data_IF_364524053235
#
_entry.id   IF_364524053235
#
_cell.length_a   1.000
_cell.length_b   1.000
_cell.length_c   1.000
_cell.angle_alpha   90.00
_cell.angle_beta   90.00
_cell.angle_gamma   90.00
#
_symmetry.space_group_name_H-M   'P 1'
#
loop_
_entity.id
_entity.type
_entity.pdbx_description
1 polymer ?
#
# COMPACT_ATOMS: atom_id res chain seq x y z
N UNK A 1 23.77 7.53 -6.20
CA UNK A 1 22.76 6.54 -6.50
C UNK A 1 21.64 6.52 -4.93
N UNK A 2 20.35 6.08 -4.82
CA UNK A 2 19.81 6.00 -3.61
C UNK A 2 18.65 4.81 -3.92
N UNK A 3 18.24 3.99 -2.85
CA UNK A 3 17.43 2.66 -3.10
C UNK A 3 16.52 3.17 -2.13
N UNK A 4 15.32 3.02 -2.36
CA UNK A 4 14.05 2.70 -1.68
C UNK A 4 12.89 1.68 -2.36
N UNK A 5 12.91 0.98 -0.59
CA UNK A 5 12.39 -0.15 -0.72
C UNK A 5 11.01 0.15 -0.10
N UNK A 6 10.01 -0.33 -0.77
CA UNK A 6 8.64 -0.68 -0.87
C UNK A 6 8.03 -1.86 -0.49
N UNK A 7 6.96 -2.17 -0.02
CA UNK A 7 6.05 -3.37 0.29
C UNK A 7 4.55 -2.96 -0.88
N UNK A 8 4.28 -3.19 -2.32
CA UNK A 8 3.39 -3.14 -2.85
C UNK A 8 2.32 -2.97 -1.97
N UNK A 9 1.20 -2.55 -2.27
CA UNK A 9 -0.53 -3.69 -1.64
C UNK A 9 -0.84 -4.11 -2.90
N UNK A 10 -1.34 -5.25 -2.30
CA UNK A 10 -1.82 -6.56 -3.47
C UNK A 10 -3.49 -7.12 -2.88
N UNK A 11 -3.95 -6.20 -3.15
CA UNK A 11 -5.48 -6.64 -2.62
C UNK A 11 -6.16 -7.95 -2.62
N UNK A 12 -5.64 -8.91 -3.70
CA UNK A 12 -6.14 -10.12 -3.74
C UNK A 12 -5.26 -10.73 -3.29
N UNK A 13 -3.91 -11.07 -2.98
CA UNK A 13 -2.96 -11.63 -1.46
C UNK A 13 -3.36 -11.20 -0.20
N UNK A 14 -3.99 -9.87 0.13
CA UNK A 14 -4.48 -9.41 1.11
C UNK A 14 -5.93 -10.29 2.03
N UNK A 15 -7.08 -9.86 0.39
CA UNK A 15 -8.00 -10.53 0.74
C UNK A 15 -8.14 -11.95 1.08
N UNK A 16 -7.27 -12.80 0.49
CA UNK A 16 -7.23 -14.19 0.47
C UNK A 16 -6.87 -14.72 1.65
N UNK A 17 -5.47 -13.88 2.55
CA UNK A 17 -4.73 -14.04 3.25
C UNK A 17 -5.28 -13.54 4.76
N UNK A 18 -6.54 -12.51 4.32
CA UNK A 18 -7.15 -12.49 5.57
C UNK A 18 -8.57 -13.37 6.00
N UNK A 19 -8.93 -13.92 5.06
CA UNK A 19 -9.73 -14.98 4.93
C UNK A 19 -9.75 -16.01 5.59
N UNK A 20 -8.57 -16.74 5.38
CA UNK A 20 -7.44 -18.02 5.51
C UNK A 20 -6.88 -17.61 7.09
N UNK A 21 -7.06 -16.18 7.45
CA UNK A 21 -6.39 -15.82 8.90
C UNK A 21 -7.58 -16.12 9.52
N UNK A 22 -8.53 -15.27 9.59
CA UNK A 22 -10.03 -15.66 10.16
C UNK A 22 -10.43 -17.07 10.33
N UNK A 23 -10.75 -17.92 8.99
CA UNK A 23 -11.00 -19.05 9.19
C UNK A 23 -10.54 -19.74 10.35
N UNK A 24 -8.79 -19.78 10.59
CA UNK A 24 -8.32 -20.69 11.14
C UNK A 24 -8.21 -20.08 12.87
N UNK A 25 -8.73 -19.03 12.86
CA UNK A 25 -9.09 -18.31 14.12
C UNK A 25 -10.74 -18.65 14.43
N UNK A 26 -11.70 -18.88 13.85
CA UNK A 26 -12.66 -19.61 13.82
C UNK A 26 -12.64 -20.95 14.32
N UNK A 27 -11.69 -21.57 13.62
CA UNK A 27 -11.06 -23.06 13.69
C UNK A 27 -11.06 -23.13 15.24
N UNK A 28 -9.55 -22.26 15.92
CA UNK A 28 -9.45 -22.84 16.76
C UNK A 28 -10.00 -22.32 18.06
N UNK A 29 -10.68 -21.40 17.85
CA UNK A 29 -11.37 -20.91 19.29
C UNK A 29 -12.87 -21.90 19.31
N UNK A 30 -12.86 -22.85 18.05
CA UNK A 30 -14.23 -23.58 18.43
C UNK A 30 -13.72 -25.00 18.99
N UNK A 31 -12.52 -25.15 18.74
CA UNK A 31 -12.02 -26.32 19.43
C UNK A 31 -11.44 -25.55 21.05
N UNK A 32 -11.27 -24.65 21.32
CA UNK A 32 -10.84 -23.98 22.87
C UNK A 32 -12.45 -24.13 23.24
N UNK A 33 -13.61 -23.73 22.87
CA UNK A 33 -15.18 -23.60 23.38
C UNK A 33 -15.60 -24.94 22.96
N UNK A 34 -15.30 -26.07 22.81
CA UNK A 34 -15.76 -27.52 22.84
C UNK A 34 -16.97 -27.34 21.60
N UNK A 35 -16.49 -26.89 20.50
CA UNK A 35 -16.90 -27.13 19.19
C UNK A 35 -17.80 -26.05 18.61
N UNK A 36 -18.18 -25.97 17.51
CA UNK A 36 -18.93 -24.43 16.75
C UNK A 36 -20.23 -23.85 17.76
N UNK A 37 -21.12 -24.72 18.40
CA UNK A 37 -21.83 -24.51 19.27
C UNK A 37 -21.29 -23.97 20.70
N UNK A 38 -20.37 -24.26 21.44
CA UNK A 38 -20.18 -23.55 22.22
C UNK A 38 -19.62 -22.24 21.74
N UNK A 39 -18.76 -22.22 20.76
CA UNK A 39 -18.60 -20.72 20.46
C UNK A 39 -19.53 -19.68 20.46
N UNK A 40 -20.69 -20.49 19.23
CA UNK A 40 -21.53 -19.08 19.79
C UNK A 40 -21.89 -19.21 21.05
N UNK A 41 -22.27 -19.87 21.82
CA UNK A 41 -22.81 -19.99 23.30
C UNK A 41 -22.09 -18.93 23.86
N UNK A 42 -20.54 -18.94 23.90
CA UNK A 42 -19.91 -17.91 24.75
C UNK A 42 -19.76 -16.51 24.13
N UNK A 43 -19.87 -16.76 22.38
CA UNK A 43 -20.33 -15.39 21.82
C UNK A 43 -21.36 -14.47 22.03
N UNK A 44 -22.26 -15.57 22.58
CA UNK A 44 -23.77 -14.85 22.95
C UNK A 44 -23.97 -14.38 24.29
N UNK A 45 -23.03 -15.30 25.43
CA UNK A 45 -22.81 -14.30 26.78
C UNK A 45 -21.70 -13.37 27.02
N UNK A 46 -20.48 -13.34 25.38
CA UNK A 46 -19.95 -12.13 25.97
C UNK A 46 -20.97 -10.62 25.60
N UNK A 47 -22.09 -10.83 24.94
CA UNK A 47 -23.22 -10.05 24.68
C UNK A 47 -23.78 -9.05 26.01
N UNK A 48 -23.64 -10.02 27.12
CA UNK A 48 -23.73 -9.13 28.16
C UNK A 48 -22.73 -7.85 28.30
N UNK A 49 -21.51 -8.08 27.68
CA UNK A 49 -20.63 -7.12 28.35
C UNK A 49 -19.80 -6.66 26.75
N UNK A 50 -20.61 -6.23 26.09
CA UNK A 50 -20.09 -5.75 24.54
C UNK A 50 -19.11 -5.24 24.34
N UNK A 51 -17.76 -4.10 25.30
CA UNK A 51 -16.72 -3.68 25.13
C UNK A 51 -15.94 -4.94 25.48
N UNK A 52 -15.95 -5.86 26.04
CA UNK A 52 -15.19 -7.44 25.95
C UNK A 52 -15.08 -7.78 25.05
N UNK A 53 -16.08 -8.16 24.38
CA UNK A 53 -16.04 -8.85 23.19
C UNK A 53 -15.53 -8.21 21.80
N UNK A 54 -15.98 -6.85 22.10
CA UNK A 54 -14.87 -5.97 20.80
C UNK A 54 -13.49 -5.98 21.17
N UNK A 55 -13.13 -5.71 22.25
CA UNK A 55 -11.71 -6.01 22.65
C UNK A 55 -10.92 -7.52 22.45
N UNK A 56 -12.00 -8.27 22.52
CA UNK A 56 -11.40 -9.56 22.12
C UNK A 56 -10.99 -9.98 20.29
N UNK A 57 -12.51 -9.32 19.74
CA UNK A 57 -12.31 -9.26 18.58
C UNK A 57 -10.98 -8.36 17.80
N UNK A 58 -10.59 -7.33 18.49
CA UNK A 58 -9.41 -6.61 18.33
C UNK A 58 -8.45 -7.16 18.61
N UNK A 59 -7.89 -8.18 19.58
CA UNK A 59 -6.85 -8.75 20.08
C UNK A 59 -6.34 -9.92 18.51
N UNK A 60 -7.59 -10.62 18.40
CA UNK A 60 -7.55 -11.44 17.29
C UNK A 60 -6.95 -10.96 16.15
N UNK A 61 -7.82 -10.04 15.67
CA UNK A 61 -8.01 -9.72 14.05
C UNK A 61 -6.76 -8.51 14.09
N UNK A 62 -6.36 -7.41 14.74
CA UNK A 62 -5.05 -6.68 14.79
C UNK A 62 -3.79 -7.27 14.32
N UNK A 63 -3.38 -8.46 14.94
CA UNK A 63 -2.06 -9.55 14.01
C UNK A 63 -2.24 -9.43 12.86
N UNK A 64 -3.00 -9.66 12.24
CA UNK A 64 -3.07 -9.63 10.28
C UNK A 64 -2.38 -8.39 10.38
N UNK A 65 -2.26 -7.48 10.83
CA UNK A 65 -1.98 -6.03 9.92
C UNK A 65 -0.24 -6.10 9.91
N UNK A 66 -0.25 -6.59 11.14
CA UNK A 66 1.33 -6.90 10.92
C UNK A 66 2.05 -8.22 9.85
N UNK A 67 0.81 -9.28 9.69
CA UNK A 67 1.28 -10.34 9.38
C UNK A 67 0.94 -10.15 7.71
N UNK A 68 0.45 -8.60 7.28
CA UNK A 68 0.30 -8.21 5.77
C UNK A 68 1.88 -8.22 5.32
N UNK A 69 2.66 -7.77 6.18
CA UNK A 69 4.39 -7.23 5.77
C UNK A 69 5.01 -8.63 4.93
N UNK A 70 4.51 -9.49 5.16
CA UNK A 70 5.26 -11.07 4.69
C UNK A 70 4.60 -11.67 3.61
N UNK A 71 3.53 -10.87 3.06
CA UNK A 71 2.61 -11.68 1.89
C UNK A 71 2.74 -10.39 0.79
N UNK A 72 3.00 -9.05 1.20
CA UNK A 72 3.11 -8.51 0.02
C UNK A 72 4.61 -8.19 -0.56
N UNK A 73 4.11 -7.96 -2.05
CA UNK A 73 5.26 -7.98 -3.07
C UNK A 73 6.28 -6.26 -2.48
N UNK A 74 7.73 -6.92 -2.47
CA UNK A 74 8.89 -6.04 -1.97
C UNK A 74 8.99 -5.88 -3.42
N UNK A 75 9.05 -4.18 -3.52
CA UNK A 75 9.49 -3.32 -4.65
C UNK A 75 10.77 -2.61 -4.78
N UNK A 76 11.73 -2.50 -5.03
CA UNK A 76 12.77 -1.75 -4.50
C UNK A 76 12.97 -0.91 -6.00
N UNK A 77 12.95 0.79 -5.84
CA UNK A 77 13.12 1.34 -6.90
C UNK A 77 14.93 2.57 -6.63
N UNK A 78 15.61 2.60 -7.21
CA UNK A 78 16.93 2.51 -7.54
C UNK A 78 17.38 3.44 -8.70
N UNK A 79 17.32 4.81 -7.86
CA UNK A 79 17.62 6.09 -8.58
C UNK A 79 19.02 6.06 -8.65
N UNK A 80 19.23 6.82 -10.29
CA UNK A 80 20.44 7.10 -11.05
C UNK A 80 20.33 8.39 -10.78
N UNK A 81 21.71 9.30 -11.80
CA UNK A 81 21.73 10.42 -12.92
C UNK A 81 20.76 9.99 -13.69
N UNK A 82 20.54 9.34 -14.26
CA UNK A 82 19.65 8.80 -15.61
C UNK A 82 18.32 8.35 -15.84
N UNK A 83 17.88 7.46 -15.01
CA UNK A 83 17.08 6.90 -15.03
C UNK A 83 16.71 6.11 -13.29
N UNK A 84 15.43 5.72 -13.62
CA UNK A 84 14.99 4.85 -12.15
C UNK A 84 14.59 3.57 -12.41
N UNK A 85 15.31 2.59 -11.78
CA UNK A 85 15.33 1.13 -11.73
C UNK A 85 14.15 0.67 -10.82
N UNK A 86 13.27 -0.07 -11.39
CA UNK A 86 12.48 -0.63 -10.86
C UNK A 86 12.48 -2.51 -10.99
N UNK A 87 12.64 -2.77 -9.37
CA UNK A 87 13.30 -4.30 -9.33
C UNK A 87 12.22 -4.60 -8.58
N UNK A 88 11.61 -5.77 -9.11
CA UNK A 88 10.42 -6.24 -8.41
C UNK A 88 10.84 -8.59 -8.55
N UNK A 89 10.58 -8.91 -7.71
CA UNK A 89 10.60 -10.20 -7.32
C UNK A 89 9.68 -10.84 -8.49
N UNK A 90 10.40 -11.85 -9.13
CA UNK A 90 9.73 -12.79 -10.50
C UNK A 90 9.64 -11.94 -11.96
N UNK A 91 9.74 -10.15 -11.75
CA UNK A 91 9.41 -9.84 -13.06
C UNK A 91 10.61 -9.48 -13.56
N UNK A 92 10.81 -8.82 -15.06
CA UNK A 92 11.90 -8.14 -15.68
C UNK A 92 12.17 -6.91 -14.78
N UNK A 93 13.24 -6.58 -15.00
CA UNK A 93 13.48 -5.28 -14.34
C UNK A 93 13.37 -4.27 -15.41
N UNK A 94 12.62 -3.22 -14.83
CA UNK A 94 11.74 -2.20 -15.38
C UNK A 94 12.56 -0.98 -15.39
N UNK A 95 13.63 0.15 -16.54
CA UNK A 95 14.20 0.80 -16.37
C UNK A 95 13.18 2.14 -17.25
N UNK A 96 13.20 3.34 -16.33
CA UNK A 96 12.67 4.10 -16.94
C UNK A 96 13.84 5.33 -16.97
N UNK A 97 14.15 6.18 -18.02
CA UNK A 97 15.05 7.49 -18.43
C UNK A 97 13.80 8.36 -17.90
N UNK A 98 15.09 9.23 -17.58
CA UNK A 98 14.40 10.42 -17.15
C UNK A 98 13.66 11.35 -18.63
N UNK A 99 13.96 10.76 -19.67
CA UNK A 99 14.13 11.68 -20.56
C UNK A 99 12.41 11.39 -21.21
N UNK A 100 11.91 9.84 -20.70
CA UNK A 100 10.87 9.72 -21.24
C UNK A 100 10.33 9.89 -20.50
N UNK A 101 9.96 10.58 -18.95
CA UNK A 101 9.17 10.71 -18.39
C UNK A 101 8.95 12.26 -18.54
N UNK A 102 6.92 12.36 -18.89
CA UNK A 102 6.59 13.95 -18.82
C UNK A 102 5.52 14.50 -17.40
N UNK A 103 5.41 13.32 -17.21
CA UNK A 103 4.93 13.65 -15.86
C UNK A 103 5.08 12.81 -14.33
N UNK A 104 4.93 13.13 -13.44
CA UNK A 104 4.71 12.57 -12.07
C UNK A 104 4.01 12.94 -11.17
N UNK A 105 2.92 12.19 -11.02
CA UNK A 105 1.78 12.53 -10.01
C UNK A 105 1.81 11.95 -8.53
N UNK A 106 1.89 12.11 -7.57
CA UNK A 106 1.63 12.19 -6.16
C UNK A 106 0.09 12.03 -5.67
N UNK A 107 -0.71 10.80 -5.42
CA UNK A 107 -2.31 10.87 -5.19
C UNK A 107 -3.28 11.13 -5.25
N UNK A 108 -3.14 10.92 -7.25
CA UNK A 108 -3.76 11.24 -8.26
C UNK A 108 -4.97 10.74 -8.09
N UNK A 109 -4.99 9.14 -8.34
CA UNK A 109 -6.32 8.55 -8.22
C UNK A 109 -6.50 8.08 -6.54
N UNK A 110 -5.45 7.66 -5.20
CA UNK A 110 -5.98 6.97 -4.03
C UNK A 110 -5.00 8.09 -3.06
N UNK A 111 -4.66 8.33 -1.79
CA UNK A 111 -4.10 8.68 -1.22
C UNK A 111 -2.44 7.20 -1.13
N UNK A 112 -1.70 8.23 -0.80
CA UNK A 112 -0.32 7.52 -0.91
C UNK A 112 -0.18 6.43 -1.97
N UNK A 113 -0.04 6.90 -3.25
CA UNK A 113 0.05 6.66 -4.66
C UNK A 113 1.07 7.44 -5.16
N UNK A 114 2.05 6.98 -6.32
CA UNK A 114 3.18 7.55 -7.12
C UNK A 114 2.60 7.34 -8.10
N UNK A 115 2.51 7.57 -9.87
CA UNK A 115 2.22 7.17 -10.75
C UNK A 115 3.16 7.92 -11.71
N UNK A 116 4.34 7.50 -12.56
CA UNK A 116 4.66 8.05 -13.80
C UNK A 116 4.55 8.24 -14.67
N UNK A 117 4.29 9.01 -15.59
CA UNK A 117 3.72 9.31 -16.87
C UNK A 117 4.70 9.48 -17.93
N UNK A 118 4.37 8.82 -19.37
CA UNK A 118 5.40 8.56 -20.28
C UNK A 118 4.70 9.87 -21.10
N UNK A 119 5.99 10.14 -22.41
CA UNK A 119 5.58 11.37 -23.28
C UNK A 119 4.34 11.38 -23.70
N UNK A 120 3.73 10.04 -24.13
CA UNK A 120 1.95 9.47 -24.90
C UNK A 120 1.22 9.74 -23.48
N UNK A 121 1.35 10.28 -22.68
CA UNK A 121 0.39 10.11 -21.36
C UNK A 121 0.09 8.59 -21.01
N UNK A 122 1.12 7.79 -21.13
CA UNK A 122 1.00 6.09 -21.10
C UNK A 122 1.48 6.23 -19.38
N UNK A 123 1.36 5.61 -18.73
CA UNK A 123 1.74 4.76 -17.50
C UNK A 123 3.12 4.03 -17.29
N UNK A 124 4.10 4.60 -17.45
CA UNK A 124 4.89 4.00 -17.00
C UNK A 124 5.05 3.24 -16.10
N UNK A 125 5.15 3.49 -15.12
CA UNK A 125 4.73 3.02 -13.60
C UNK A 125 3.85 3.44 -12.65
N UNK A 126 3.58 2.51 -12.09
CA UNK A 126 2.53 2.96 -10.45
C UNK A 126 2.63 2.36 -10.11
N UNK A 127 2.47 2.85 -8.09
CA UNK A 127 2.70 2.00 -6.75
C UNK A 127 1.73 2.58 -6.26
N UNK A 128 1.07 1.51 -5.15
CA UNK A 128 0.18 2.13 -3.59
C UNK A 128 1.08 1.36 -2.56
N UNK A 129 2.34 2.24 -2.05
CA UNK A 129 3.01 1.63 -0.72
C UNK A 129 2.27 1.37 0.04
N UNK A 130 2.39 0.09 0.97
CA UNK A 130 1.83 -0.19 2.18
C UNK A 130 2.64 0.01 3.15
N UNK A 131 3.81 0.39 3.14
CA UNK A 131 5.15 1.03 3.95
C UNK A 131 5.72 2.17 3.47
N UNK A 132 6.60 2.89 4.39
CA UNK A 132 7.22 4.19 3.46
C UNK A 132 7.05 5.03 2.69
N UNK A 133 5.84 5.15 2.84
CA UNK A 133 4.86 6.02 1.56
C UNK A 133 5.36 7.21 1.95
N UNK A 134 5.97 8.02 3.08
CA UNK A 134 6.52 9.18 3.23
C UNK A 134 8.07 9.17 2.32
N UNK A 135 8.68 8.35 2.24
CA UNK A 135 9.92 8.38 1.17
C UNK A 135 9.55 8.71 -0.41
N UNK A 136 8.16 8.31 -1.09
CA UNK A 136 7.52 9.05 -2.32
C UNK A 136 7.98 10.52 -2.55
N UNK A 137 7.46 11.13 -1.96
CA UNK A 137 8.16 12.66 -1.80
C UNK A 137 9.24 13.19 -2.12
N UNK A 138 10.07 11.84 -1.44
CA UNK A 138 12.00 12.32 -1.76
C UNK A 138 12.01 11.89 -3.21
N UNK A 139 11.85 10.45 -3.77
CA UNK A 139 11.73 9.95 -4.95
C UNK A 139 11.54 10.59 -5.64
N UNK A 140 10.54 11.55 -5.59
CA UNK A 140 9.78 12.40 -7.13
C UNK A 140 10.72 13.78 -6.49
N UNK A 141 11.08 13.93 -5.77
CA UNK A 141 12.58 14.89 -5.95
C UNK A 141 13.22 15.08 -6.13
N UNK A 142 13.77 13.65 -5.83
CA UNK A 142 15.42 13.17 -6.90
C UNK A 142 15.26 13.30 -8.49
N UNK A 143 13.94 12.81 -9.28
CA UNK A 143 13.73 12.88 -10.26
C UNK A 143 13.49 14.19 -10.75
N UNK A 144 12.72 14.72 -10.54
CA UNK A 144 12.37 16.18 -10.69
C UNK A 144 13.33 16.91 -10.63
N UNK A 145 14.37 16.66 -9.73
CA UNK A 145 15.76 17.45 -10.11
C UNK A 145 16.34 17.58 -11.08
N UNK A 146 16.08 16.52 -12.02
CA UNK A 146 17.09 16.20 -13.27
C UNK A 146 16.63 16.88 -14.68
N UNK A 147 15.28 17.52 -14.21
CA UNK A 147 15.35 18.58 -15.40
C UNK A 147 13.75 19.15 -15.03
N UNK A 148 13.51 20.07 -16.12
CA UNK A 148 12.55 21.31 -15.62
C UNK A 148 10.78 20.78 -15.29
N UNK A 149 10.12 20.49 -14.40
CA UNK A 149 9.30 20.74 -14.08
C UNK A 149 8.58 21.68 -13.41
N UNK A 150 7.38 21.56 -14.08
CA UNK A 150 5.95 22.26 -13.01
C UNK A 150 5.38 21.52 -12.63
N UNK A 151 5.69 22.53 -11.14
CA UNK A 151 4.56 21.73 -9.50
C UNK A 151 3.38 22.24 -10.33
N UNK A 152 1.85 21.45 -9.71
CA UNK A 152 0.76 21.55 -9.45
C UNK A 152 0.44 21.00 -8.48
N UNK A 153 -0.63 21.66 -7.68
CA UNK A 153 -1.11 20.90 -6.52
C UNK A 153 -2.46 21.57 -6.69
N UNK A 154 -3.56 20.44 -6.10
CA UNK A 154 -4.93 20.19 -6.40
C UNK A 154 -5.00 19.49 -5.07
N UNK A 155 -5.84 20.30 -4.12
CA UNK A 155 -7.06 19.83 -2.99
C UNK A 155 -7.86 18.61 -3.69
N UNK A 156 -7.67 17.42 -2.47
CA UNK A 156 -9.07 16.36 -2.93
C UNK A 156 -9.50 16.25 -1.54
N UNK A 157 -10.60 15.67 -1.38
CA UNK A 157 -11.11 15.54 -0.59
C UNK A 157 -11.55 13.55 -0.40
N UNK A 158 -11.84 12.88 0.29
CA UNK A 158 -11.71 11.57 0.83
C UNK A 158 -12.02 11.32 2.18
N UNK A 159 -13.44 10.82 2.29
CA UNK A 159 -14.40 11.15 3.78
C UNK A 159 -14.35 12.53 4.25
N UNK A 160 -13.61 12.61 5.27
CA UNK A 160 -13.86 14.06 6.15
C UNK A 160 -12.23 14.19 6.13
N UNK A 161 -11.37 13.78 5.00
CA UNK A 161 -10.18 14.62 5.18
C UNK A 161 -9.81 15.11 3.61
N UNK A 162 -9.22 16.15 3.75
CA UNK A 162 -8.23 16.66 2.92
C UNK A 162 -7.32 16.34 2.22
N UNK A 163 -6.72 15.77 0.87
CA UNK A 163 -5.51 15.61 0.70
C UNK A 163 -5.05 16.35 -0.25
N UNK A 164 -3.61 16.69 -0.64
CA UNK A 164 -3.09 17.37 -1.81
C UNK A 164 -2.36 16.15 -2.74
N UNK A 165 -3.00 16.54 -4.39
CA UNK A 165 -2.67 15.68 -5.17
C UNK A 165 -1.55 17.11 -5.75
N UNK A 166 -0.27 15.99 -5.70
CA UNK A 166 0.88 16.91 -6.15
C UNK A 166 0.84 16.02 -7.75
N UNK A 167 0.84 16.68 -8.67
CA UNK A 167 1.43 16.66 -10.19
C UNK A 167 2.75 17.88 -10.64
N UNK A 168 4.08 17.28 -11.01
CA UNK A 168 4.71 17.31 -12.00
C UNK A 168 4.79 17.03 -13.17
N UNK A 169 4.85 18.50 -14.25
CA UNK A 169 4.47 18.20 -15.46
C UNK A 169 5.62 18.84 -16.07
N UNK A 170 6.19 18.00 -17.10
CA UNK A 170 7.16 18.51 -17.74
C UNK A 170 7.12 20.06 -18.87
N UNK A 171 7.70 20.91 -18.75
CA UNK A 171 7.57 22.12 -19.41
C UNK A 171 8.14 22.07 -20.44
#
# INVERSE_FOLDING_TARGET
MKTYNYLEVNAGKGIGFALAYVALIVIILSFVFGGFLGLADAVDNFGSSKVLGFLVGIACTAPIFFLMKFIYPKINLTTNDKYVLVNRKNQPDLVINYDQINAIALNAQRLNTLTIYGQSNEVLFHIQPFNNHHFMAELVKEITSKNSYKKSVTQKRMLNTNYDMVVYQRG
#
